data_IF_766707690581
#
_entry.id   IF_766707690581
#
_cell.length_a   1.000
_cell.length_b   1.000
_cell.length_c   1.000
_cell.angle_alpha   90.00
_cell.angle_beta   90.00
_cell.angle_gamma   90.00
#
_symmetry.space_group_name_H-M   'P 1'
#
loop_
_entity.id
_entity.type
_entity.pdbx_description
1 polymer ?
#
# COMPACT_ATOMS: atom_id res chain seq x y z
N UNK A 1 55.07 25.38 -9.04
CA UNK A 1 54.37 24.33 -9.15
C UNK A 1 53.50 24.10 -8.17
N UNK A 2 52.32 24.71 -8.87
CA UNK A 2 50.96 24.65 -7.87
C UNK A 2 50.34 23.27 -8.53
N UNK A 3 49.65 22.35 -7.82
CA UNK A 3 48.83 21.41 -8.20
C UNK A 3 49.06 20.22 -7.77
N UNK A 4 49.19 20.10 -6.68
CA UNK A 4 49.08 18.28 -5.78
C UNK A 4 48.19 18.04 -5.09
N UNK A 5 46.84 18.90 -4.41
CA UNK A 5 46.42 18.95 -3.11
C UNK A 5 44.81 18.81 -3.17
N UNK A 6 43.86 18.40 -4.74
CA UNK A 6 42.60 19.06 -4.88
C UNK A 6 42.15 17.62 -5.13
N UNK A 7 42.81 16.63 -5.39
CA UNK A 7 42.31 15.28 -6.02
C UNK A 7 40.94 14.69 -5.52
N UNK A 8 41.13 14.73 -3.84
CA UNK A 8 41.10 13.66 -2.83
C UNK A 8 39.47 13.91 -2.21
N UNK A 9 39.10 14.93 -2.23
CA UNK A 9 37.64 15.43 -1.64
C UNK A 9 36.89 15.57 -2.40
N UNK A 10 36.41 15.44 -3.83
CA UNK A 10 35.58 15.90 -4.78
C UNK A 10 34.46 14.01 -5.03
N UNK A 11 35.31 13.27 -4.68
CA UNK A 11 35.21 11.64 -5.15
C UNK A 11 33.83 11.32 -4.38
N UNK A 12 33.92 11.32 -3.28
CA UNK A 12 32.66 10.82 -2.66
C UNK A 12 31.35 11.10 -2.69
N UNK A 13 30.97 11.91 -3.15
CA UNK A 13 29.80 12.58 -3.30
C UNK A 13 28.66 11.94 -4.32
N UNK A 14 29.77 11.17 -5.49
CA UNK A 14 28.72 10.60 -6.48
C UNK A 14 28.00 9.52 -7.09
N UNK A 15 28.03 8.76 -5.84
CA UNK A 15 27.82 7.14 -5.98
C UNK A 15 26.70 6.51 -4.93
N UNK A 16 26.41 6.98 -3.88
CA UNK A 16 24.95 7.07 -2.89
C UNK A 16 23.92 7.10 -4.25
N UNK A 17 23.55 6.28 -5.13
CA UNK A 17 22.20 5.97 -5.45
C UNK A 17 21.40 5.40 -3.99
N UNK A 18 21.04 6.27 -3.57
CA UNK A 18 19.93 5.58 -2.62
C UNK A 18 18.82 5.34 -3.50
N UNK A 19 18.84 3.21 -4.02
CA UNK A 19 17.79 2.64 -4.59
C UNK A 19 16.54 2.76 -3.63
N UNK A 20 15.84 4.00 -4.28
CA UNK A 20 14.65 3.63 -3.93
C UNK A 20 13.82 2.27 -3.77
N UNK A 21 14.17 1.47 -2.92
CA UNK A 21 13.16 -0.19 -3.63
C UNK A 21 11.77 0.54 -3.64
N UNK A 22 11.08 0.48 -4.64
CA UNK A 22 9.49 0.41 -4.61
C UNK A 22 9.38 -0.40 -3.99
N UNK A 23 8.91 -0.75 -3.01
CA UNK A 23 8.28 -1.57 -1.92
C UNK A 23 6.95 -2.15 -2.30
N UNK A 24 6.28 -1.83 -3.59
CA UNK A 24 5.32 -1.87 -4.46
C UNK A 24 5.59 -1.89 -6.01
N UNK A 25 5.29 -3.21 -6.51
CA UNK A 25 5.26 -3.55 -7.99
C UNK A 25 6.32 -3.56 -8.73
N UNK A 26 7.74 -4.67 -8.15
CA UNK A 26 8.29 -5.13 -8.89
C UNK A 26 7.50 -5.83 -9.71
N UNK A 27 7.53 -5.88 -11.42
CA UNK A 27 6.93 -6.59 -12.61
C UNK A 27 6.30 -8.32 -12.01
N UNK A 28 5.34 -7.83 -11.63
CA UNK A 28 4.95 -9.37 -10.89
C UNK A 28 5.14 -10.70 -12.43
N UNK A 29 5.50 -11.19 -12.22
CA UNK A 29 6.36 -12.27 -12.91
C UNK A 29 6.20 -12.32 -14.54
N UNK A 30 7.52 -12.17 -15.38
CA UNK A 30 7.20 -11.97 -16.66
C UNK A 30 6.24 -13.24 -17.19
N UNK A 31 5.06 -12.70 -17.83
CA UNK A 31 3.94 -13.69 -18.39
C UNK A 31 2.65 -13.32 -17.39
N UNK A 32 2.58 -12.50 -16.40
CA UNK A 32 1.51 -11.99 -15.79
C UNK A 32 0.74 -10.75 -17.06
N UNK A 33 0.07 -11.35 -17.88
CA UNK A 33 -0.30 -10.76 -19.29
C UNK A 33 -1.54 -9.84 -18.48
N UNK A 34 -1.63 -8.97 -18.76
CA UNK A 34 -2.68 -8.37 -18.83
C UNK A 34 -4.30 -8.82 -18.60
N UNK A 35 -4.32 -9.00 -17.90
CA UNK A 35 -5.65 -9.35 -17.45
C UNK A 35 -7.06 -8.45 -17.75
N UNK A 36 -7.56 -8.95 -18.86
CA UNK A 36 -8.29 -7.10 -18.98
C UNK A 36 -9.08 -7.20 -17.77
N UNK A 37 -9.20 -5.71 -17.50
CA UNK A 37 -10.25 -5.04 -16.30
C UNK A 37 -11.30 -5.52 -16.52
N UNK A 38 -12.12 -6.72 -15.51
CA UNK A 38 -13.02 -7.21 -15.12
C UNK A 38 -14.09 -6.25 -14.45
N UNK A 39 -14.64 -4.56 -15.36
CA UNK A 39 -15.14 -3.06 -14.61
C UNK A 39 -16.25 -3.11 -15.64
N UNK A 40 -17.48 -4.13 -14.65
CA UNK A 40 -18.84 -4.13 -14.71
C UNK A 40 -19.36 -3.31 -15.07
N UNK A 41 -19.56 -1.88 -14.44
CA UNK A 41 -20.14 -0.68 -13.81
C UNK A 41 -19.49 0.70 -13.62
N UNK A 42 -19.84 1.26 -14.73
CA UNK A 42 -18.83 3.03 -14.63
C UNK A 42 -18.13 3.01 -13.14
N UNK A 43 -16.56 3.44 -12.94
CA UNK A 43 -16.24 4.13 -11.96
C UNK A 43 -17.20 5.10 -11.31
N UNK A 44 -16.91 5.00 -10.11
CA UNK A 44 -17.87 6.31 -9.21
C UNK A 44 -17.53 7.27 -9.51
N UNK A 45 -15.44 7.36 -9.85
CA UNK A 45 -14.95 9.06 -10.49
C UNK A 45 -15.73 9.43 -11.72
N UNK A 46 -16.39 8.73 -12.51
CA UNK A 46 -17.04 9.20 -13.59
C UNK A 46 -18.38 9.84 -13.83
N UNK A 47 -18.90 9.66 -12.99
CA UNK A 47 -19.94 10.12 -12.70
C UNK A 47 -20.38 11.16 -11.57
N UNK A 48 -19.68 10.78 -10.37
CA UNK A 48 -19.54 11.66 -9.61
C UNK A 48 -19.84 13.20 -9.50
N UNK A 49 -20.40 14.19 -9.26
CA UNK A 49 -19.84 15.41 -9.15
C UNK A 49 -19.03 16.14 -7.94
N UNK A 50 -17.79 16.47 -8.65
CA UNK A 50 -16.69 16.76 -7.63
C UNK A 50 -17.24 18.30 -6.98
N UNK A 51 -18.15 18.86 -7.10
CA UNK A 51 -19.10 19.94 -6.52
C UNK A 51 -19.17 19.79 -5.39
N UNK A 52 -19.89 18.41 -5.35
CA UNK A 52 -21.14 17.77 -4.20
C UNK A 52 -19.42 17.01 -3.48
N UNK A 53 -18.55 16.36 -3.81
CA UNK A 53 -17.99 16.29 -2.37
C UNK A 53 -17.55 16.54 -1.10
N UNK A 54 -17.36 16.22 0.09
CA UNK A 54 -17.11 17.12 0.83
C UNK A 54 -15.69 17.53 1.23
N UNK A 55 -15.52 18.95 1.61
CA UNK A 55 -14.46 19.59 1.87
C UNK A 55 -13.43 18.58 2.47
N UNK A 56 -13.99 18.15 3.59
CA UNK A 56 -13.03 16.76 4.26
C UNK A 56 -13.58 15.38 4.24
N UNK A 57 -12.86 13.77 4.51
CA UNK A 57 -13.44 13.29 4.63
C UNK A 57 -12.32 12.53 5.46
N UNK A 58 -13.09 11.87 6.52
CA UNK A 58 -11.95 10.95 7.16
C UNK A 58 -13.14 9.64 7.62
N UNK A 59 -12.39 8.54 7.46
CA UNK A 59 -13.27 7.40 7.99
C UNK A 59 -13.23 6.80 9.35
N UNK A 60 -12.20 7.63 9.98
CA UNK A 60 -11.85 7.31 11.17
C UNK A 60 -13.13 8.33 12.18
N UNK A 61 -13.71 8.98 11.69
CA UNK A 61 -14.58 10.51 12.66
C UNK A 61 -15.50 10.39 11.38
N UNK A 62 -16.55 9.85 11.38
CA UNK A 62 -17.79 10.06 10.85
C UNK A 62 -19.25 10.35 11.90
N UNK A 63 -19.02 11.51 12.60
CA UNK A 63 -19.83 11.82 13.32
C UNK A 63 -19.65 11.08 14.66
N UNK A 64 -18.29 10.93 15.40
CA UNK A 64 -17.88 10.55 16.09
C UNK A 64 -17.65 8.90 16.45
N UNK A 65 -18.15 8.54 15.17
CA UNK A 65 -17.83 7.01 14.46
C UNK A 65 -16.47 6.39 13.72
N UNK A 66 -15.39 5.90 14.32
CA UNK A 66 -14.68 5.47 13.37
C UNK A 66 -15.48 3.75 12.48
N UNK A 67 -14.79 3.93 11.58
CA UNK A 67 -15.08 2.91 10.20
C UNK A 67 -14.05 2.02 10.13
N UNK A 68 -12.64 2.64 10.28
CA UNK A 68 -11.28 2.76 10.17
C UNK A 68 -10.85 1.31 11.01
N UNK A 69 -10.45 0.10 10.70
CA UNK A 69 -9.69 -0.74 10.52
C UNK A 69 -8.62 -0.54 11.99
N UNK A 70 -7.98 -0.87 12.89
CA UNK A 70 -6.98 -0.97 13.90
C UNK A 70 -5.61 -0.66 13.32
N UNK A 71 -4.78 -0.08 13.83
CA UNK A 71 -3.84 0.14 13.50
C UNK A 71 -2.77 -1.31 13.60
N UNK A 72 -2.01 -2.31 12.38
CA UNK A 72 -1.15 -2.90 12.92
C UNK A 72 -0.02 -3.10 12.65
N UNK A 73 1.08 -4.36 13.18
CA UNK A 73 2.64 -4.19 13.16
C UNK A 73 2.66 -5.13 12.53
N UNK A 74 3.52 -4.98 11.51
CA UNK A 74 4.29 -6.05 10.52
C UNK A 74 5.18 -6.86 10.62
N UNK A 75 6.02 -5.89 11.47
CA UNK A 75 7.37 -6.01 12.06
C UNK A 75 8.13 -7.10 13.56
N UNK A 76 6.61 -7.34 14.45
CA UNK A 76 6.30 -8.64 15.09
C UNK A 76 5.92 -9.80 14.77
N UNK A 77 5.81 -10.69 15.62
CA UNK A 77 7.59 -11.07 16.45
C UNK A 77 8.72 -11.18 15.76
N UNK A 78 8.33 -11.08 13.90
CA UNK A 78 9.92 -11.17 13.53
C UNK A 78 9.52 -9.63 12.18
N UNK A 79 10.47 -9.28 12.03
CA UNK A 79 10.53 -8.59 10.80
C UNK A 79 10.03 -9.58 9.34
N UNK A 80 8.39 -9.01 9.10
CA UNK A 80 8.44 -9.21 7.78
C UNK A 80 7.94 -8.08 6.75
N UNK A 81 8.43 -8.30 5.89
CA UNK A 81 8.16 -7.34 4.88
C UNK A 81 6.52 -6.86 3.87
N UNK A 82 5.94 -7.66 4.69
CA UNK A 82 4.23 -7.88 4.45
C UNK A 82 3.41 -6.59 4.44
N UNK A 83 4.54 -5.30 3.99
CA UNK A 83 3.54 -4.03 4.00
C UNK A 83 2.31 -3.85 2.79
N UNK A 84 2.80 -4.50 2.24
CA UNK A 84 1.18 -4.96 0.98
C UNK A 84 -0.03 -5.17 1.57
N UNK A 85 0.79 -6.47 1.82
CA UNK A 85 -0.26 -7.18 2.37
C UNK A 85 -1.57 -6.85 3.58
N UNK A 86 -1.02 -6.01 4.69
CA UNK A 86 -1.55 -5.57 5.45
C UNK A 86 -2.18 -4.06 5.08
N UNK A 87 -2.27 -3.32 4.10
CA UNK A 87 -2.29 -2.38 3.01
C UNK A 87 -3.89 -3.01 2.43
N UNK A 88 -3.64 -3.53 2.01
CA UNK A 88 -4.77 -4.23 0.77
C UNK A 88 -5.51 -4.75 2.06
N UNK A 89 -5.75 -5.51 3.28
CA UNK A 89 -6.32 -6.21 3.53
C UNK A 89 -6.77 -5.16 4.84
N UNK A 90 -6.10 -4.58 5.33
CA UNK A 90 -6.55 -2.92 5.96
C UNK A 90 -7.92 -2.17 5.04
N UNK A 91 -7.79 -1.62 4.19
CA UNK A 91 -8.04 -1.29 2.86
C UNK A 91 -9.33 -1.16 2.73
N UNK A 92 -9.43 -3.01 2.08
CA UNK A 92 -10.50 -3.78 2.02
C UNK A 92 -11.59 -4.03 3.04
N UNK A 93 -11.10 -4.31 4.30
CA UNK A 93 -11.70 -3.86 5.92
C UNK A 93 -12.21 -2.99 5.89
N UNK A 94 -11.59 -2.01 5.88
CA UNK A 94 -12.53 -0.67 6.16
C UNK A 94 -13.97 -0.58 5.20
N UNK A 95 -13.50 -0.87 3.66
CA UNK A 95 -14.58 -0.71 2.80
C UNK A 95 -15.84 -1.42 2.85
N UNK A 96 -15.71 -2.67 3.74
CA UNK A 96 -16.44 -3.60 4.22
C UNK A 96 -17.47 -3.07 5.24
N UNK A 97 -16.79 -2.47 6.16
CA UNK A 97 -16.90 -1.81 7.66
C UNK A 97 -17.72 -0.70 6.80
N UNK A 98 -17.53 0.00 6.16
CA UNK A 98 -18.39 1.34 5.58
C UNK A 98 -19.61 1.08 4.42
N UNK A 99 -19.36 -0.16 3.68
CA UNK A 99 -20.76 -0.80 3.10
C UNK A 99 -21.82 -1.47 4.46
N UNK A 100 -21.29 -2.02 5.26
CA UNK A 100 -22.06 -2.48 6.71
C UNK A 100 -22.24 -1.70 7.49
N UNK A 101 -22.01 -0.07 7.56
CA UNK A 101 -21.99 0.97 8.45
C UNK A 101 -21.58 1.06 9.85
N UNK A 102 -20.85 -0.18 9.86
CA UNK A 102 -19.82 -0.72 11.16
C UNK A 102 -20.79 -1.81 11.77
N UNK A 103 -21.40 -2.71 11.35
CA UNK A 103 -22.57 -3.60 11.44
C UNK A 103 -21.40 -4.51 12.26
N UNK A 104 -21.95 -5.32 13.56
CA UNK A 104 -21.06 -6.47 14.31
C UNK A 104 -21.48 -7.30 13.72
N UNK A 105 -20.18 -8.43 13.40
CA UNK A 105 -18.48 -8.15 13.57
C UNK A 105 -18.08 -7.35 12.92
N UNK A 106 -17.17 -6.30 13.58
CA UNK A 106 -16.65 -5.83 12.65
C UNK A 106 -15.32 -6.35 12.03
N UNK A 107 -15.21 -6.44 10.72
CA UNK A 107 -14.60 -7.10 10.24
C UNK A 107 -13.09 -6.62 10.07
N UNK A 108 -11.84 -7.51 10.16
CA UNK A 108 -10.95 -7.91 10.08
C UNK A 108 -9.99 -8.73 9.22
N UNK A 109 -9.89 -8.75 8.05
CA UNK A 109 -8.99 -9.78 6.92
C UNK A 109 -7.67 -9.97 7.61
N UNK A 110 -7.48 -11.39 7.77
CA UNK A 110 -5.75 -11.85 7.77
C UNK A 110 -5.14 -11.84 6.81
N UNK A 111 -3.99 -11.00 7.23
CA UNK A 111 -3.06 -10.38 6.00
C UNK A 111 -2.05 -11.93 5.84
N UNK A 112 -1.99 -12.50 6.92
CA UNK A 112 -0.96 -14.02 7.00
C UNK A 112 -1.64 -15.15 5.97
N UNK A 113 -3.09 -15.07 5.58
CA UNK A 113 -3.64 -15.60 4.78
C UNK A 113 -3.09 -15.47 3.27
N UNK A 114 -3.10 -14.48 2.95
CA UNK A 114 -2.44 -13.56 1.53
C UNK A 114 -0.68 -14.05 1.96
N UNK A 115 0.10 -13.30 2.83
CA UNK A 115 1.27 -14.15 2.54
C UNK A 115 1.30 -15.58 2.22
N UNK A 116 0.78 -15.97 2.57
CA UNK A 116 0.76 -17.61 2.78
C UNK A 116 0.59 -18.23 1.82
N UNK A 117 -0.57 -17.77 0.62
CA UNK A 117 -1.16 -18.58 -0.40
C UNK A 117 -1.35 -17.65 -1.84
N UNK A 118 -1.13 -15.95 -1.27
CA UNK A 118 -0.83 -15.31 -2.86
C UNK A 118 0.47 -15.97 -3.79
N UNK A 119 0.30 -16.96 -4.58
CA UNK A 119 1.35 -17.10 -5.08
C UNK A 119 1.94 -16.30 -6.38
N UNK A 120 1.51 -15.49 -6.22
CA UNK A 120 1.71 -14.11 -6.50
C UNK A 120 3.01 -13.29 -5.63
N UNK A 121 2.81 -13.17 -4.48
CA UNK A 121 4.02 -13.24 -3.44
C UNK A 121 4.89 -13.46 -3.01
N UNK A 122 5.05 -14.96 -3.42
CA UNK A 122 6.07 -15.75 -3.01
C UNK A 122 7.50 -15.30 -3.80
N UNK A 123 7.73 -14.36 -4.28
CA UNK A 123 9.30 -13.29 -4.81
C UNK A 123 8.96 -12.26 -3.82
N UNK A 124 8.16 -12.10 -3.00
CA UNK A 124 8.10 -10.49 -2.32
C UNK A 124 8.19 -10.52 -0.67
N UNK A 125 10.00 -11.27 -0.74
CA UNK A 125 10.20 -10.81 0.54
C UNK A 125 10.42 -9.10 0.07
N UNK A 126 9.63 -8.00 0.60
CA UNK A 126 9.85 -6.58 0.52
C UNK A 126 11.73 -6.23 1.69
#
# INVERSE_FOLDING_TARGET
SAMQGAAALVTLCLVARASAANHGHRNMYPGWHSKPSIVKTPLPHTYMNLSALPRSYDIRDLDGKSLATDNRNQHIPQYCGSCWAHAATSALSDRINILRSGATPFVHLAPQVIVNCATVASNYSG
#
